data_IF_913496327993
#
_entry.id   IF_913496327993
#
_cell.length_a   1.000
_cell.length_b   1.000
_cell.length_c   1.000
_cell.angle_alpha   90.00
_cell.angle_beta   90.00
_cell.angle_gamma   90.00
#
_symmetry.space_group_name_H-M   'P 1'
#
loop_
_entity.id
_entity.type
_entity.pdbx_description
1 polymer ?
#
# COMPACT_ATOMS: atom_id res chain seq x y z
N UNK A 1 -7.99 21.51 12.47
CA UNK A 1 -9.20 21.81 13.00
C UNK A 1 -9.41 22.21 13.36
N UNK A 2 -9.06 21.40 13.29
CA UNK A 2 -9.68 21.24 13.74
C UNK A 2 -10.07 21.17 14.07
N UNK A 3 -9.39 21.23 13.25
CA UNK A 3 -10.06 21.06 14.67
C UNK A 3 -10.39 21.29 14.41
N UNK A 4 -10.32 21.45 13.55
CA UNK A 4 -10.45 21.29 14.69
C UNK A 4 -10.88 21.25 14.91
N UNK A 5 -10.73 21.37 14.22
CA UNK A 5 -10.91 21.17 15.43
C UNK A 5 -11.05 21.32 14.93
N UNK A 6 -11.15 20.60 14.62
CA UNK A 6 -11.60 21.10 15.05
C UNK A 6 -11.94 21.42 15.56
N UNK A 7 -11.49 20.51 14.63
CA UNK A 7 -12.07 20.72 14.99
C UNK A 7 -12.27 20.88 15.43
N UNK A 8 -12.15 20.51 14.69
CA UNK A 8 -12.57 20.55 15.41
C UNK A 8 -12.67 20.36 15.78
N UNK A 9 -12.67 19.86 15.56
CA UNK A 9 -12.95 20.06 15.76
C UNK A 9 -13.31 19.95 16.16
N UNK A 10 -13.37 19.34 15.85
CA UNK A 10 -13.79 19.20 16.69
C UNK A 10 -13.75 19.03 16.87
N UNK A 11 -13.62 18.88 16.56
CA UNK A 11 -15.01 18.63 17.55
C UNK A 11 -15.23 18.30 17.92
N UNK A 12 -15.19 18.35 17.08
CA UNK A 12 -15.37 18.36 18.18
C UNK A 12 -16.00 17.86 18.15
N UNK A 13 -15.94 17.46 18.15
CA UNK A 13 -16.18 17.58 18.59
C UNK A 13 -16.27 16.68 18.76
N UNK A 14 -15.59 15.96 18.81
CA UNK A 14 -15.93 15.75 18.88
C UNK A 14 -15.75 15.41 19.50
N UNK A 15 -16.07 15.00 19.40
CA UNK A 15 -15.82 14.98 20.20
C UNK A 15 -15.58 13.77 20.01
N UNK A 16 -15.31 13.42 19.80
CA UNK A 16 -14.78 12.84 20.27
C UNK A 16 -14.78 12.35 20.68
N UNK A 17 -14.52 11.85 20.29
CA UNK A 17 -14.32 11.08 20.56
C UNK A 17 -13.76 10.43 20.50
N UNK A 18 -13.23 10.15 20.03
CA UNK A 18 -12.44 9.58 20.61
C UNK A 18 -12.43 8.68 20.06
N UNK A 19 -12.24 8.52 19.92
CA UNK A 19 -11.86 8.29 20.22
C UNK A 19 -11.39 8.03 19.82
N UNK A 20 -11.09 7.99 19.62
CA UNK A 20 -10.19 8.03 19.16
C UNK A 20 -9.71 7.95 18.92
N UNK A 21 -10.01 8.12 18.62
CA UNK A 21 -9.26 8.57 17.93
C UNK A 21 -8.54 8.08 17.40
N UNK A 22 -8.48 9.10 17.28
CA UNK A 22 -7.59 9.29 16.76
C UNK A 22 -6.59 9.47 16.70
N UNK A 23 -6.80 9.10 17.05
CA UNK A 23 -5.44 8.38 16.59
C UNK A 23 -4.75 8.53 15.57
N UNK A 24 -3.54 8.98 15.84
CA UNK A 24 -2.79 9.37 14.70
C UNK A 24 -2.59 7.36 14.05
N UNK A 25 -3.10 7.54 12.75
CA UNK A 25 -2.85 6.53 11.57
C UNK A 25 -1.60 6.55 10.66
N UNK A 26 -0.72 8.13 11.30
CA UNK A 26 0.58 7.94 10.16
C UNK A 26 1.06 7.26 10.23
N UNK A 27 2.15 6.62 9.23
CA UNK A 27 3.10 5.74 9.69
C UNK A 27 4.09 5.96 8.46
N UNK A 28 5.19 5.69 8.63
CA UNK A 28 6.66 6.01 7.75
C UNK A 28 7.05 4.56 7.68
N UNK A 29 7.64 4.00 6.69
CA UNK A 29 7.79 2.99 6.26
C UNK A 29 8.26 2.54 4.56
N UNK A 30 9.49 1.81 4.89
CA UNK A 30 9.77 1.58 3.21
C UNK A 30 9.15 0.46 1.90
N UNK A 31 9.43 0.84 0.90
CA UNK A 31 8.73 0.50 0.15
C UNK A 31 9.33 -0.23 -0.93
N UNK A 32 9.52 -1.52 -1.30
CA UNK A 32 10.15 -1.79 -2.52
C UNK A 32 9.40 -2.72 -3.49
N UNK A 33 9.56 -2.42 -4.76
CA UNK A 33 8.55 -3.05 -5.45
C UNK A 33 9.60 -3.38 -6.45
N UNK A 34 9.53 -5.08 -6.69
CA UNK A 34 10.04 -5.81 -7.62
C UNK A 34 9.80 -6.51 -9.21
N UNK A 35 10.25 -6.63 -9.68
CA UNK A 35 9.64 -6.72 -11.49
C UNK A 35 10.64 -7.89 -11.95
N UNK A 36 9.96 -8.91 -11.71
CA UNK A 36 10.87 -9.96 -12.06
C UNK A 36 10.83 -10.36 -13.37
N UNK A 37 12.64 -10.88 -13.04
CA UNK A 37 13.00 -10.56 -14.78
C UNK A 37 12.96 -9.56 -15.72
N UNK A 38 12.98 -8.70 -15.47
CA UNK A 38 13.00 -7.39 -15.93
C UNK A 38 14.16 -6.70 -16.45
N UNK A 39 15.24 -7.41 -15.98
CA UNK A 39 17.00 -6.55 -16.20
C UNK A 39 16.76 -6.05 -14.40
N UNK A 40 18.57 -5.83 -14.83
CA UNK A 40 18.91 -4.92 -13.78
C UNK A 40 18.56 -3.85 -12.62
N UNK A 41 17.24 -3.29 -13.37
CA UNK A 41 17.10 -1.96 -12.65
C UNK A 41 15.31 -2.04 -12.81
N UNK A 42 14.99 -4.03 -12.24
CA UNK A 42 13.41 -4.31 -12.24
C UNK A 42 13.17 -4.17 -10.69
N UNK A 43 13.87 -3.22 -9.80
CA UNK A 43 13.62 -2.88 -8.33
C UNK A 43 13.38 -1.39 -8.14
N UNK A 44 12.31 -1.24 -8.12
CA UNK A 44 11.95 0.35 -7.29
C UNK A 44 12.23 0.40 -5.83
N UNK A 45 13.23 1.07 -4.98
CA UNK A 45 12.86 1.28 -3.57
C UNK A 45 12.94 2.96 -3.04
N UNK A 46 12.06 3.32 -2.02
CA UNK A 46 11.59 4.55 -1.46
C UNK A 46 12.03 4.50 0.02
N UNK A 47 12.71 4.79 0.18
CA UNK A 47 13.23 4.30 1.87
C UNK A 47 12.47 5.05 2.74
N UNK A 48 11.65 5.93 2.30
CA UNK A 48 10.88 6.27 3.42
C UNK A 48 9.68 6.70 2.62
N UNK A 49 8.13 5.82 2.90
CA UNK A 49 6.47 6.86 2.63
C UNK A 49 6.20 6.50 3.73
N UNK A 50 5.32 8.33 4.02
CA UNK A 50 4.50 8.56 4.56
C UNK A 50 3.48 8.81 4.11
N UNK A 51 2.33 8.04 5.14
CA UNK A 51 0.70 7.61 4.57
C UNK A 51 0.34 7.70 5.56
N UNK A 52 -0.92 8.32 5.68
CA UNK A 52 -1.88 8.09 6.96
C UNK A 52 -3.16 6.91 6.34
N UNK A 53 -2.90 6.44 5.59
CA UNK A 53 -3.59 5.07 5.59
C UNK A 53 -2.52 3.39 5.86
N UNK A 54 -2.27 3.64 7.10
CA UNK A 54 -1.25 2.26 7.65
C UNK A 54 -1.27 0.97 7.20
N UNK A 55 -1.62 0.91 6.04
CA UNK A 55 -2.06 -0.55 5.61
C UNK A 55 -0.61 -0.52 4.68
N UNK A 56 -0.65 -2.18 4.56
CA UNK A 56 0.50 -2.48 3.38
C UNK A 56 -0.10 -1.78 1.67
N UNK A 57 -1.52 -2.01 1.84
CA UNK A 57 -2.25 -1.00 0.00
C UNK A 57 -1.63 0.90 0.34
N UNK A 58 -1.87 0.91 1.35
CA UNK A 58 -1.56 2.57 1.42
C UNK A 58 -0.33 2.93 1.45
N UNK A 59 0.84 2.12 1.83
CA UNK A 59 2.47 2.11 1.38
C UNK A 59 2.40 1.90 0.07
N UNK A 60 1.90 1.33 -0.36
CA UNK A 60 2.34 0.96 -2.10
C UNK A 60 1.27 2.44 -2.88
N UNK A 61 0.12 2.85 -2.26
CA UNK A 61 -0.68 3.92 -3.25
C UNK A 61 0.31 5.45 -2.53
N UNK A 62 0.94 5.36 -1.16
CA UNK A 62 1.57 6.56 -0.93
C UNK A 62 3.32 6.80 -1.86
N UNK A 63 3.78 5.64 -2.61
CA UNK A 63 4.65 5.74 -3.20
C UNK A 63 4.58 6.58 -4.39
N UNK A 64 2.88 6.18 -5.12
CA UNK A 64 3.07 7.27 -6.39
C UNK A 64 3.36 8.13 -6.29
N UNK A 65 3.64 9.45 -5.42
CA UNK A 65 3.57 10.42 -5.32
C UNK A 65 5.36 10.73 -5.78
N UNK A 66 5.89 9.99 -4.95
CA UNK A 66 7.64 9.76 -5.81
C UNK A 66 8.03 8.90 -7.09
N UNK A 67 7.15 8.33 -7.44
CA UNK A 67 7.63 6.88 -8.48
C UNK A 67 6.96 7.10 -9.47
N UNK A 68 5.99 8.15 -9.27
CA UNK A 68 4.63 8.38 -10.68
C UNK A 68 4.59 7.36 -11.07
N UNK A 69 4.13 5.90 -10.40
CA UNK A 69 3.65 4.96 -11.08
C UNK A 69 2.50 5.14 -11.10
N UNK A 70 1.74 3.87 -11.61
CA UNK A 70 0.04 3.50 -11.44
C UNK A 70 -0.39 1.99 -10.71
N UNK A 71 -1.87 2.23 -10.27
CA UNK A 71 -1.53 0.75 -9.49
C UNK A 71 -2.89 0.95 -9.63
N UNK A 72 -3.28 -0.53 -10.41
CA UNK A 72 -5.31 -0.93 -10.10
C UNK A 72 -5.31 -2.06 -9.11
N UNK A 73 -6.45 -1.89 -9.11
CA UNK A 73 -6.86 -3.25 -8.00
C UNK A 73 -8.62 -3.21 -7.85
N UNK A 74 -8.69 -4.64 -7.74
CA UNK A 74 -10.36 -5.02 -7.49
C UNK A 74 -10.63 -5.40 -6.59
N UNK A 75 -11.61 -5.64 -5.93
CA UNK A 75 -12.25 -5.82 -4.45
C UNK A 75 -13.01 -6.93 -4.83
N UNK A 76 -12.72 -8.09 -3.98
CA UNK A 76 -13.63 -9.51 -4.34
C UNK A 76 -13.96 -9.76 -3.30
N UNK A 77 -15.39 -9.81 -3.21
CA UNK A 77 -15.90 -9.95 -1.57
C UNK A 77 -16.14 -10.84 -0.71
N UNK A 78 -15.08 -11.90 -0.94
CA UNK A 78 -14.74 -12.87 -0.28
C UNK A 78 -13.24 -12.39 0.57
N UNK A 79 -12.39 -12.13 -0.62
CA UNK A 79 -11.02 -12.12 -0.36
C UNK A 79 -10.45 -10.63 0.15
N UNK A 80 -11.08 -9.40 -0.36
CA UNK A 80 -10.63 -7.99 -0.23
C UNK A 80 -10.25 -7.74 -1.23
N UNK A 81 -9.49 -6.83 -1.35
CA UNK A 81 -8.68 -6.00 -2.43
C UNK A 81 -7.13 -6.66 -2.60
N UNK A 82 -7.70 -6.71 -3.85
CA UNK A 82 -6.19 -7.36 -4.81
C UNK A 82 -5.41 -6.54 -6.05
N UNK A 83 -4.38 -6.55 -5.86
CA UNK A 83 -3.59 -5.68 -6.79
C UNK A 83 -3.71 -6.17 -8.20
N UNK A 84 -4.04 -5.69 -8.79
CA UNK A 84 -3.64 -6.40 -10.09
C UNK A 84 -2.55 -5.71 -11.68
N UNK A 85 -2.50 -4.65 -10.75
CA UNK A 85 -1.04 -3.61 -12.02
C UNK A 85 -0.26 -2.74 -10.49
N UNK A 86 0.94 -3.10 -11.20
CA UNK A 86 2.08 -1.32 -10.91
C UNK A 86 2.73 -1.47 -12.00
N UNK A 87 2.82 0.09 -12.01
CA UNK A 87 4.00 0.74 -13.24
C UNK A 87 3.53 -0.16 -14.29
N UNK A 88 2.47 -0.28 -14.75
CA UNK A 88 2.36 -1.21 -16.28
C UNK A 88 2.73 -2.43 -16.18
N UNK A 89 2.66 -3.40 -15.41
CA UNK A 89 3.07 -4.43 -15.47
C UNK A 89 1.51 -5.27 -14.25
N UNK A 90 0.82 -6.02 -14.90
CA UNK A 90 0.27 -6.93 -14.07
C UNK A 90 -1.34 -7.07 -15.50
N UNK A 91 -2.10 -6.90 -14.77
CA UNK A 91 -3.99 -6.57 -15.50
C UNK A 91 -4.11 -5.69 -15.81
N UNK A 92 -4.23 -5.08 -16.75
CA UNK A 92 -5.31 -3.84 -17.34
C UNK A 92 -5.02 -3.35 -18.51
N UNK A 93 -5.66 -2.78 -18.91
CA UNK A 93 -5.96 -2.20 -20.24
C UNK A 93 -4.62 -2.22 -21.44
N UNK A 94 -3.45 -1.69 -20.99
CA UNK A 94 -2.21 -1.50 -21.64
C UNK A 94 -1.51 -2.24 -21.15
N UNK A 95 -1.72 -2.86 -20.13
CA UNK A 95 0.12 -3.46 -19.49
C UNK A 95 0.09 -4.51 -19.79
N UNK A 96 1.60 -4.84 -19.88
CA UNK A 96 2.35 -5.94 -20.07
C UNK A 96 2.01 -6.67 -18.90
N UNK A 97 1.54 -7.96 -19.41
CA UNK A 97 1.32 -8.93 -18.48
C UNK A 97 1.79 -10.67 -18.92
N UNK A 98 2.94 -11.22 -17.78
CA UNK A 98 2.88 -12.22 -17.70
C UNK A 98 2.57 -13.68 -17.45
N UNK A 99 2.05 -14.16 -18.33
CA UNK A 99 1.28 -16.05 -17.67
C UNK A 99 1.78 -16.23 -16.59
N UNK A 100 0.69 -16.53 -15.36
CA UNK A 100 1.31 -17.23 -14.65
C UNK A 100 1.38 -16.35 -13.26
N UNK A 101 1.88 -14.94 -13.39
CA UNK A 101 2.43 -13.62 -12.66
C UNK A 101 1.60 -12.95 -11.61
N UNK A 102 1.62 -12.66 -10.47
CA UNK A 102 0.40 -12.15 -9.67
C UNK A 102 1.70 -11.19 -8.97
N UNK A 103 1.09 -9.97 -8.65
CA UNK A 103 1.17 -8.91 -7.43
C UNK A 103 0.82 -9.81 -5.99
N UNK A 104 2.12 -10.01 -5.22
CA UNK A 104 2.11 -10.48 -4.13
C UNK A 104 3.07 -9.72 -3.13
N UNK A 105 2.28 -9.29 -1.86
CA UNK A 105 3.06 -8.61 -0.89
C UNK A 105 3.94 -9.43 0.04
N UNK A 106 5.09 -8.62 0.89
CA UNK A 106 5.36 -9.26 2.23
C UNK A 106 5.66 -8.40 3.06
N UNK A 107 5.69 -8.14 4.11
CA UNK A 107 5.76 -7.65 5.13
C UNK A 107 7.22 -8.10 6.35
N UNK A 108 8.39 -7.40 6.17
CA UNK A 108 9.30 -7.33 6.74
C UNK A 108 9.99 -9.31 6.59
N UNK A 109 10.00 -9.68 5.47
CA UNK A 109 9.93 -10.56 4.66
C UNK A 109 9.19 -11.81 5.00
N UNK A 110 7.69 -11.12 5.18
CA UNK A 110 6.34 -12.12 5.82
C UNK A 110 5.64 -12.18 4.68
N UNK A 111 5.18 -13.57 3.93
CA UNK A 111 4.32 -12.76 2.81
C UNK A 111 3.07 -12.69 3.51
N UNK A 112 2.12 -12.04 2.97
CA UNK A 112 0.61 -11.22 3.22
C UNK A 112 -0.58 -12.18 3.29
N UNK A 113 -0.86 -12.08 4.68
CA UNK A 113 -2.12 -13.77 4.58
C UNK A 113 -3.45 -12.91 4.98
N UNK A 114 -3.49 -11.78 4.61
CA UNK A 114 -4.74 -11.27 4.43
C UNK A 114 -4.06 -10.20 3.37
N UNK A 115 -5.17 -9.57 3.01
CA UNK A 115 -5.82 -8.08 1.61
C UNK A 115 -4.61 -7.44 2.15
N UNK A 116 -3.97 -6.86 1.09
CA UNK A 116 -3.07 -5.69 1.73
C UNK A 116 -3.73 -4.50 1.82
N UNK A 117 -5.35 -4.41 1.80
CA UNK A 117 -5.97 -2.95 2.51
C UNK A 117 -6.51 -3.34 3.84
N UNK A 118 -5.95 -4.45 4.50
CA UNK A 118 -6.13 -4.90 6.08
C UNK A 118 -4.63 -5.02 6.81
N UNK A 119 -3.69 -5.42 6.18
CA UNK A 119 -2.05 -5.14 7.03
C UNK A 119 -1.98 -4.02 7.30
N UNK A 120 -1.90 -3.73 8.79
CA UNK A 120 -1.69 -3.03 9.58
C UNK A 120 -0.47 -2.81 9.23
N UNK A 121 0.72 -1.62 8.76
CA UNK A 121 1.98 -1.52 8.99
C UNK A 121 2.10 -0.53 9.77
N UNK A 122 3.39 -0.74 10.50
CA UNK A 122 4.47 0.06 11.91
C UNK A 122 4.96 0.95 11.02
N UNK A 123 5.98 1.84 11.93
CA UNK A 123 6.93 2.34 11.42
C UNK A 123 7.53 1.77 11.57
N UNK A 124 8.75 2.11 10.35
CA UNK A 124 10.27 1.09 10.03
C UNK A 124 9.93 -0.20 9.35
N UNK A 125 8.26 -0.55 9.18
CA UNK A 125 8.19 -1.84 8.44
C UNK A 125 8.53 -1.33 7.18
N UNK A 126 9.56 -2.61 6.39
CA UNK A 126 9.66 -2.72 4.82
C UNK A 126 8.53 -3.50 4.25
N UNK A 127 7.74 -2.94 3.14
CA UNK A 127 6.75 -3.44 2.87
C UNK A 127 7.47 -3.85 1.17
N UNK A 128 7.23 -4.73 0.72
CA UNK A 128 7.93 -5.46 -0.68
C UNK A 128 6.39 -6.09 -1.40
N UNK A 129 6.45 -5.54 -2.61
CA UNK A 129 5.17 -5.99 -4.25
C UNK A 129 6.23 -6.59 -5.04
N UNK A 130 5.99 -7.69 -5.17
CA UNK A 130 6.98 -8.48 -6.18
C UNK A 130 5.70 -8.82 -7.07
N UNK A 131 6.10 -8.38 -8.27
CA UNK A 131 5.33 -9.59 -9.65
C UNK A 131 6.09 -10.72 -9.80
N UNK A 132 5.01 -11.78 -9.62
CA UNK A 132 6.20 -13.54 -9.44
C UNK A 132 4.96 -14.23 -9.67
N UNK A 133 5.89 -16.09 -10.38
CA UNK A 133 4.42 -16.79 -10.09
C UNK A 133 5.27 -17.64 -8.86
N UNK A 134 5.97 -17.26 -8.04
CA UNK A 134 5.95 -17.73 -6.75
C UNK A 134 5.44 -17.56 -5.92
N UNK A 135 4.03 -18.29 -5.54
CA UNK A 135 3.28 -17.92 -4.28
C UNK A 135 3.74 -18.72 -3.28
#
# INVERSE_FOLDING_TARGET
MNSLAIGGILYEIGYFDEDESDISTIVTAKLVIKFKNLGENDTLTFESITTSESTAYGILLGGQTQGSYSVTATTHYEFGLFVESIAGWGTCGNCQDEDGFYWLYSVNDNNGDVAANRKIISDGDVVEWNYTDEY
#
